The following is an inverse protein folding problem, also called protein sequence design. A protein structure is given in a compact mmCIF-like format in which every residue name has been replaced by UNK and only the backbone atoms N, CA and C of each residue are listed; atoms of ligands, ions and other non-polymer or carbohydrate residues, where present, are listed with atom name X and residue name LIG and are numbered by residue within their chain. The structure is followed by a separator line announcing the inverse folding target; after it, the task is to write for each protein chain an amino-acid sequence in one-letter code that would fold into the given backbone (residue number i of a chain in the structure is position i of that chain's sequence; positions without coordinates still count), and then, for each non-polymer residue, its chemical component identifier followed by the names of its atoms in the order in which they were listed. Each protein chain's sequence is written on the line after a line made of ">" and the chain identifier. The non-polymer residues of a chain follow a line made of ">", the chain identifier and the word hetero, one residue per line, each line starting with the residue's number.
data_IF_350031377536
#
_entry.id   IF_350031377536
#
_cell.length_a   1.000
_cell.length_b   1.000
_cell.length_c   1.000
_cell.angle_alpha   90.00
_cell.angle_beta   90.00
_cell.angle_gamma   90.00
#
_symmetry.space_group_name_H-M   'P 1'
#
loop_
_entity.id
_entity.type
_entity.pdbx_description
1 polymer ?
#
# COMPACT_ATOMS: atom_id res chain seq x y z
N UNK A 1 4.83 23.11 -18.63
CA UNK A 1 5.13 21.33 -18.30
C UNK A 1 6.25 21.90 -16.97
N UNK A 2 7.38 22.34 -17.06
CA UNK A 2 8.28 22.21 -15.95
C UNK A 2 7.83 22.52 -14.75
N UNK A 3 7.19 24.02 -15.15
CA UNK A 3 6.65 24.72 -13.27
C UNK A 3 5.95 23.41 -12.37
N UNK A 4 4.63 22.85 -13.43
CA UNK A 4 3.75 22.05 -12.46
C UNK A 4 4.79 20.43 -11.80
N UNK A 5 5.48 20.29 -12.82
CA UNK A 5 6.43 18.67 -12.19
C UNK A 5 7.17 19.09 -11.28
N UNK A 6 7.52 20.68 -11.19
CA UNK A 6 8.42 21.16 -10.26
C UNK A 6 8.27 21.12 -8.83
N UNK A 7 6.31 21.28 -8.91
CA UNK A 7 5.35 22.24 -7.94
C UNK A 7 5.09 20.24 -7.49
N UNK A 8 4.52 19.34 -8.14
CA UNK A 8 4.06 18.27 -8.10
C UNK A 8 5.41 17.30 -7.07
N UNK A 9 6.57 17.48 -7.47
CA UNK A 9 7.76 16.33 -7.13
C UNK A 9 8.01 17.26 -5.65
N UNK A 10 7.65 18.36 -5.03
CA UNK A 10 7.64 19.54 -3.76
C UNK A 10 6.59 18.99 -2.91
N UNK A 11 5.25 18.86 -3.31
CA UNK A 11 4.18 18.23 -2.55
C UNK A 11 4.61 16.89 -2.59
N UNK A 12 5.23 16.33 -3.34
CA UNK A 12 5.75 14.64 -2.86
C UNK A 12 6.21 14.46 -2.15
N UNK A 13 6.95 15.33 -1.92
CA UNK A 13 8.00 14.75 -0.76
C UNK A 13 7.96 15.11 0.53
N UNK A 14 7.12 16.82 0.78
CA UNK A 14 6.94 16.60 2.07
C UNK A 14 6.00 15.74 2.10
N UNK A 15 4.53 15.39 1.68
CA UNK A 15 3.35 14.46 1.90
C UNK A 15 4.56 13.15 2.75
N UNK A 16 5.91 12.84 1.79
CA UNK A 16 6.06 11.45 2.14
C UNK A 16 7.28 11.70 3.70
N UNK A 17 7.80 13.18 3.65
CA UNK A 17 8.47 13.64 5.21
C UNK A 17 7.01 13.86 6.05
N UNK A 18 5.94 14.33 5.68
CA UNK A 18 5.06 14.12 6.67
C UNK A 18 4.53 12.59 7.21
N UNK A 19 3.87 11.71 6.24
CA UNK A 19 4.13 10.34 6.63
C UNK A 19 4.76 9.78 7.63
N UNK A 20 6.36 9.89 7.02
CA UNK A 20 7.35 9.37 8.17
C UNK A 20 7.76 9.95 9.15
N UNK A 21 7.17 11.53 9.74
CA UNK A 21 7.25 11.65 11.17
C UNK A 21 6.00 11.28 11.72
N UNK A 22 4.57 11.14 11.00
CA UNK A 22 3.64 10.35 11.92
C UNK A 22 3.42 9.15 11.87
N UNK A 23 4.00 8.11 11.33
CA UNK A 23 4.72 6.80 11.71
C UNK A 23 5.00 6.88 12.67
N UNK A 24 6.30 7.12 12.67
CA UNK A 24 7.54 7.68 14.47
C UNK A 24 6.65 8.05 15.22
N UNK A 25 5.59 9.45 15.23
CA UNK A 25 4.97 9.95 16.48
C UNK A 25 4.12 8.88 16.98
N UNK A 26 3.34 7.89 16.23
CA UNK A 26 2.29 6.96 16.25
C UNK A 26 3.16 5.67 16.69
N UNK A 27 3.94 5.50 16.44
CA UNK A 27 4.83 4.26 16.98
C UNK A 27 5.44 4.40 18.58
N UNK A 28 5.91 5.52 18.68
CA UNK A 28 5.92 5.93 20.39
C UNK A 28 5.09 6.38 21.65
N UNK A 29 3.69 7.19 20.53
CA UNK A 29 3.07 6.68 21.36
C UNK A 29 1.76 5.85 21.74
N UNK A 30 2.11 4.68 21.04
CA UNK A 30 1.36 3.33 21.28
C UNK A 30 1.96 2.88 21.94
N UNK A 31 3.21 2.84 22.36
CA UNK A 31 3.45 2.13 23.95
C UNK A 31 3.11 2.24 25.03
N UNK A 32 2.54 0.68 25.30
CA UNK A 32 1.51 0.75 26.16
C UNK A 32 0.14 0.65 25.96
N UNK A 33 -0.26 0.64 24.77
CA UNK A 33 -1.76 0.56 24.57
C UNK A 33 -2.09 0.18 23.35
N UNK A 34 -2.12 -1.39 23.82
CA UNK A 34 -1.90 -2.14 22.92
C UNK A 34 -3.76 -2.64 22.15
N UNK A 35 -4.79 -1.60 23.07
CA UNK A 35 -6.36 -2.10 22.42
C UNK A 35 -6.44 -0.98 21.40
N UNK A 36 -5.84 0.47 21.66
CA UNK A 36 -5.74 1.80 20.41
C UNK A 36 -4.50 1.14 19.42
N UNK A 37 -3.59 -0.15 19.52
CA UNK A 37 -2.37 -0.47 18.79
C UNK A 37 -3.53 -1.44 17.60
N UNK A 38 -4.21 -2.33 17.85
CA UNK A 38 -5.13 -3.17 16.76
C UNK A 38 -5.93 -2.43 16.32
N UNK A 39 -6.23 -1.20 17.15
CA UNK A 39 -7.81 -0.54 16.31
C UNK A 39 -7.51 0.34 14.98
N UNK A 40 -5.84 1.23 15.30
CA UNK A 40 -5.19 1.59 14.50
C UNK A 40 -4.67 0.39 13.28
N UNK A 41 -4.37 -0.16 13.57
CA UNK A 41 -4.09 -1.24 12.42
C UNK A 41 -5.14 -1.73 11.49
N UNK A 42 -6.33 -2.10 12.67
CA UNK A 42 -7.64 -2.84 11.13
C UNK A 42 -8.07 -1.56 10.32
N UNK A 43 -8.28 -0.09 10.92
CA UNK A 43 -8.44 0.86 10.18
C UNK A 43 -7.68 1.59 9.11
N UNK A 44 -6.54 1.05 9.45
CA UNK A 44 -5.39 1.30 8.36
C UNK A 44 -5.31 0.52 7.65
N UNK A 45 -5.77 -1.08 7.53
CA UNK A 45 -5.60 -1.84 6.51
C UNK A 45 -6.89 -2.10 6.18
N UNK A 46 -8.07 -1.05 6.40
CA UNK A 46 -9.58 -0.68 5.82
C UNK A 46 -8.78 -0.11 4.85
N UNK A 47 -8.34 1.28 5.16
CA UNK A 47 -7.89 2.45 4.21
C UNK A 47 -7.24 1.80 3.05
N UNK A 48 -5.95 0.70 3.80
CA UNK A 48 -5.28 -0.09 2.57
C UNK A 48 -6.08 -1.14 1.41
N UNK A 49 -7.00 -1.62 1.68
CA UNK A 49 -7.98 -2.12 1.28
C UNK A 49 -8.36 -1.46 -0.10
N UNK A 50 -9.22 -0.48 0.70
CA UNK A 50 -10.21 0.79 -0.45
C UNK A 50 -9.28 1.11 -1.35
N UNK A 51 -7.61 1.42 -0.80
CA UNK A 51 -6.77 2.21 -1.72
C UNK A 51 -6.03 1.22 -3.08
N UNK A 52 -6.41 -0.16 -2.78
CA UNK A 52 -5.39 -1.32 -3.41
C UNK A 52 -6.87 -1.56 -4.56
N UNK A 53 -8.18 -1.57 -4.06
CA UNK A 53 -9.18 -1.88 -5.26
C UNK A 53 -9.07 -0.53 -6.10
N UNK A 54 -8.98 0.60 -5.76
CA UNK A 54 -9.10 1.86 -5.94
C UNK A 54 -7.98 1.94 -7.15
N UNK A 55 -6.77 1.38 -7.00
CA UNK A 55 -5.26 1.08 -8.43
C UNK A 55 -5.70 -0.07 -8.81
N UNK A 56 -6.58 -0.89 -8.72
CA UNK A 56 -6.84 -2.32 -9.41
C UNK A 56 -8.12 -1.01 -10.45
N UNK A 57 -8.62 -0.77 -10.18
CA UNK A 57 -9.70 0.10 -11.30
C UNK A 57 -9.17 0.94 -12.05
N UNK A 58 -8.03 1.54 -11.67
CA UNK A 58 -6.92 2.31 -12.49
C UNK A 58 -6.20 1.76 -13.49
N UNK A 59 -5.50 0.64 -13.20
CA UNK A 59 -5.08 -0.02 -13.71
C UNK A 59 -6.12 -0.75 -14.63
N UNK A 60 -6.95 -1.76 -15.07
CA UNK A 60 -7.74 -2.01 -15.61
C UNK A 60 -8.65 -0.96 -16.38
N UNK A 61 -8.83 0.26 -15.85
CA UNK A 61 -9.30 1.37 -17.46
C UNK A 61 -8.11 1.79 -17.70
N UNK A 62 -6.40 1.90 -17.56
CA UNK A 62 -5.37 1.79 -18.22
C UNK A 62 -5.16 0.93 -19.64
N UNK A 63 -5.17 -0.24 -18.96
CA UNK A 63 -5.03 -1.77 -19.64
C UNK A 63 -6.06 -1.31 -20.86
N UNK A 64 -7.74 -0.89 -20.22
CA UNK A 64 -8.64 -1.26 -21.70
C UNK A 64 -8.43 -0.38 -22.61
N UNK A 65 -7.48 0.61 -22.52
CA UNK A 65 -6.81 1.84 -23.91
C UNK A 65 -5.91 1.00 -24.91
N UNK A 66 -4.82 0.05 -24.21
CA UNK A 66 -4.34 -0.66 -24.88
C UNK A 66 -4.63 -1.49 -25.99
N UNK A 67 -3.79 -1.87 -27.35
CA UNK A 67 -4.02 -2.65 -28.15
C UNK A 67 -3.28 -4.13 -27.92
N UNK A 68 -4.12 -5.01 -28.86
CA UNK A 68 -3.89 -6.70 -28.77
C UNK A 68 -3.15 -7.05 -28.38
N UNK A 69 -2.08 -6.29 -29.42
CA UNK A 69 -0.46 -6.58 -29.56
C UNK A 69 0.01 -6.33 -27.91
N UNK A 70 0.53 -5.16 -27.91
CA UNK A 70 1.13 -4.86 -26.59
C UNK A 70 0.44 -5.40 -25.32
N UNK A 71 -0.62 -6.01 -24.89
CA UNK A 71 -1.27 -6.23 -24.35
C UNK A 71 -0.77 -8.00 -23.98
N UNK A 72 -0.71 -8.35 -24.92
CA UNK A 72 0.13 -9.78 -25.31
C UNK A 72 1.47 -9.74 -24.78
N UNK A 73 2.33 -8.38 -25.65
CA UNK A 73 4.14 -8.61 -25.32
C UNK A 73 4.11 -8.11 -23.58
N UNK A 74 3.24 -7.67 -22.89
CA UNK A 74 3.33 -7.02 -21.29
C UNK A 74 2.64 -7.93 -20.69
N UNK A 75 2.17 -9.12 -21.50
CA UNK A 75 1.11 -9.86 -20.29
C UNK A 75 1.87 -10.58 -18.94
N UNK A 76 2.69 -10.61 -19.21
CA UNK A 76 3.92 -11.38 -18.12
C UNK A 76 3.82 -10.10 -16.85
N UNK A 77 3.49 -8.80 -17.46
CA UNK A 77 3.86 -7.69 -16.43
C UNK A 77 2.81 -7.62 -15.34
N UNK A 78 1.26 -7.89 -16.36
CA UNK A 78 0.42 -7.40 -15.33
C UNK A 78 0.03 -8.85 -15.11
N UNK A 79 0.19 -9.99 -15.27
CA UNK A 79 0.29 -10.72 -14.34
C UNK A 79 1.01 -11.04 -12.95
N UNK A 80 2.02 -10.22 -12.83
CA UNK A 80 3.03 -9.85 -12.01
C UNK A 80 1.80 -9.00 -10.79
N UNK A 81 1.77 -7.73 -11.62
CA UNK A 81 1.09 -6.82 -11.26
C UNK A 81 -0.21 -7.14 -10.68
N UNK A 82 -1.14 -8.12 -10.66
CA UNK A 82 -2.45 -8.55 -10.39
C UNK A 82 -2.11 -9.64 -9.21
N UNK A 83 -0.82 -10.35 -9.55
CA UNK A 83 -0.74 -11.13 -8.60
C UNK A 83 0.02 -9.97 -7.20
N UNK A 84 0.91 -9.51 -7.14
CA UNK A 84 1.56 -8.16 -5.99
C UNK A 84 -0.15 -7.84 -5.52
N UNK A 85 -0.77 -7.52 -6.38
CA UNK A 85 -2.27 -6.91 -5.78
C UNK A 85 -3.32 -7.65 -4.93
N UNK A 86 -2.93 -9.27 -5.58
CA UNK A 86 -3.64 -10.30 -4.56
C UNK A 86 -3.16 -10.39 -2.97
N UNK A 87 -1.95 -10.88 -3.36
CA UNK A 87 -0.82 -10.85 -2.26
C UNK A 87 -1.20 -9.86 -1.40
N UNK A 88 -1.13 -8.37 -1.87
CA UNK A 88 -1.66 -7.36 -0.76
C UNK A 88 -2.54 -6.82 0.03
N UNK A 89 -4.31 -7.41 -0.94
CA UNK A 89 -5.34 -7.26 -0.20
C UNK A 89 -5.25 -8.51 0.34
N UNK A 90 -4.77 -9.91 0.58
CA UNK A 90 -4.92 -11.02 1.60
C UNK A 90 -3.97 -10.54 2.56
N UNK A 91 -3.02 -10.24 2.46
CA UNK A 91 -2.20 -9.35 3.63
C UNK A 91 -3.08 -8.50 4.60
N UNK A 92 -3.61 -7.87 4.04
CA UNK A 92 -4.27 -6.69 4.65
C UNK A 92 -5.77 -7.23 5.05
N UNK A 93 -6.20 -8.09 4.43
CA UNK A 93 -7.24 -9.23 5.19
C UNK A 93 -6.77 -9.95 6.38
N UNK A 94 -5.39 -10.28 6.28
CA UNK A 94 -5.04 -11.28 7.91
C UNK A 94 -4.99 -10.21 8.84
N UNK A 95 -5.12 -8.97 8.09
CA UNK A 95 -4.50 -7.80 10.44
C UNK A 95 -6.00 -8.05 10.36
N UNK A 96 -7.37 -8.25 10.05
CA UNK A 96 -8.51 -8.53 10.77
C UNK A 96 -8.58 -9.53 11.55
N UNK A 97 -7.93 -10.48 11.59
CA UNK A 97 -7.52 -11.44 12.81
C UNK A 97 -6.66 -11.01 14.32
N UNK A 98 -5.81 -9.84 14.13
CA UNK A 98 -4.89 -9.47 15.09
C UNK A 98 -6.12 -8.77 16.40
N UNK A 99 -7.40 -8.87 16.44
CA UNK A 99 -8.02 -8.74 17.58
C UNK A 99 -7.93 -10.40 18.62
N UNK A 100 -7.96 -11.24 17.81
CA UNK A 100 -7.86 -12.59 18.51
C UNK A 100 -7.21 -13.06 18.40
N UNK A 101 -5.59 -12.54 18.65
CA UNK A 101 -4.22 -12.91 19.11
C UNK A 101 -4.61 -12.36 20.61
N UNK A 102 -3.40 -13.31 21.53
CA UNK A 102 -3.56 -12.90 22.68
C UNK A 102 -2.45 -11.20 22.88
N UNK A 103 -3.38 -10.76 23.91
CA UNK A 103 -2.12 -9.16 23.47
C UNK A 103 -0.96 -9.20 25.14
N UNK A 104 -1.02 -10.00 25.49
CA UNK A 104 -0.44 -10.28 27.14
C UNK A 104 1.32 -10.37 27.08
N UNK A 105 1.95 -9.75 25.60
CA UNK A 105 3.11 -9.92 25.85
C UNK A 105 3.93 -8.99 24.69
N UNK A 106 5.42 -8.67 24.99
CA UNK A 106 6.41 -8.11 24.26
C UNK A 106 6.42 -8.28 22.74
N UNK A 107 6.20 -10.12 22.42
CA UNK A 107 5.94 -10.89 21.06
C UNK A 107 5.02 -10.07 19.86
N UNK A 108 3.65 -9.63 20.80
CA UNK A 108 2.91 -9.21 20.29
C UNK A 108 3.48 -7.35 19.70
N UNK A 109 3.75 -7.02 20.38
CA UNK A 109 4.13 -5.56 19.90
C UNK A 109 5.75 -5.92 18.65
N UNK A 110 6.59 -6.69 18.84
CA UNK A 110 7.23 -7.17 17.39
C UNK A 110 6.09 -7.64 16.52
N UNK A 111 5.57 -8.62 16.66
CA UNK A 111 4.54 -8.85 15.40
C UNK A 111 3.84 -7.88 14.78
N UNK A 112 3.14 -6.74 15.58
CA UNK A 112 2.91 -5.74 15.52
C UNK A 112 3.74 -4.95 14.13
N UNK A 113 4.99 -4.84 14.71
CA UNK A 113 5.87 -3.69 13.88
C UNK A 113 6.13 -4.63 12.70
N UNK A 114 6.36 -5.89 13.04
CA UNK A 114 6.81 -6.46 11.53
C UNK A 114 5.65 -6.30 10.13
N UNK A 115 4.57 -6.65 10.78
CA UNK A 115 3.44 -6.41 10.27
C UNK A 115 2.74 -4.89 9.54
N UNK A 116 2.78 -4.29 10.31
CA UNK A 116 3.13 -2.80 9.82
C UNK A 116 3.89 -2.69 8.86
N UNK A 117 5.10 -2.85 8.95
CA UNK A 117 5.89 -2.59 8.26
C UNK A 117 5.97 -3.28 6.73
N UNK A 118 5.43 -4.61 6.75
CA UNK A 118 5.31 -5.33 6.03
C UNK A 118 4.07 -4.54 4.87
N UNK A 119 3.00 -4.18 5.38
CA UNK A 119 1.73 -3.66 4.68
C UNK A 119 2.50 -2.36 4.21
N UNK A 120 3.45 -1.30 4.81
CA UNK A 120 3.99 -0.01 4.48
C UNK A 120 4.52 -0.46 3.11
N UNK A 121 5.48 -1.41 3.04
CA UNK A 121 6.31 -1.85 1.70
C UNK A 121 5.09 -2.32 0.91
N UNK A 122 4.52 -3.21 1.25
CA UNK A 122 3.62 -4.00 0.24
C UNK A 122 2.91 -2.53 -0.75
N UNK A 123 1.98 -2.12 0.19
CA UNK A 123 1.25 -0.72 -0.53
C UNK A 123 2.14 0.17 -1.28
N UNK A 124 3.46 0.27 -0.91
CA UNK A 124 4.48 1.32 -1.73
C UNK A 124 5.27 0.20 -2.83
N UNK A 125 4.93 -0.71 -2.67
CA UNK A 125 5.16 -1.52 -4.00
C UNK A 125 4.25 -1.22 -5.20
N UNK A 126 2.50 -1.65 -4.46
CA UNK A 126 1.71 -1.24 -4.81
C UNK A 126 1.20 -0.35 -5.67
N UNK A 127 1.46 1.13 -5.05
CA UNK A 127 1.91 2.65 -6.17
C UNK A 127 2.45 2.03 -6.81
N UNK A 128 3.77 1.46 -6.90
CA UNK A 128 5.07 1.78 -7.87
C UNK A 128 4.38 0.54 -9.05
N UNK A 129 4.12 -0.19 -8.82
CA UNK A 129 3.62 -1.19 -9.13
C UNK A 129 2.23 -0.43 -10.66
N UNK A 130 1.65 0.52 -9.61
CA UNK A 130 0.54 1.18 -10.68
C UNK A 130 1.19 1.76 -11.59
N UNK A 131 1.82 2.87 -11.23
CA UNK A 131 2.66 3.69 -11.95
C UNK A 131 3.10 3.15 -13.12
N UNK A 132 3.94 1.88 -12.92
CA UNK A 132 4.58 0.95 -14.16
C UNK A 132 3.26 0.45 -14.89
N UNK A 133 1.96 0.21 -15.07
CA UNK A 133 0.91 -0.13 -15.71
C UNK A 133 0.59 1.00 -16.51
N UNK A 134 0.18 2.55 -15.74
CA UNK A 134 0.06 3.55 -16.17
C UNK A 134 0.73 3.86 -17.01
N UNK A 135 2.25 4.17 -17.17
CA UNK A 135 3.24 4.56 -17.67
C UNK A 135 2.96 3.25 -19.12
N UNK A 136 3.19 2.44 -19.19
CA UNK A 136 2.76 1.30 -20.06
C UNK A 136 1.84 1.61 -21.04
N UNK A 137 0.87 2.05 -20.68
CA UNK A 137 -0.69 2.41 -20.93
C UNK A 137 -0.40 3.89 -22.36
N UNK A 138 0.34 4.42 -21.82
CA UNK A 138 0.65 5.68 -22.57
C UNK A 138 1.95 5.74 -23.26
N UNK A 139 2.31 4.75 -23.36
CA UNK A 139 3.86 4.63 -23.85
C UNK A 139 3.43 4.01 -25.36
#
# INVERSE_FOLDING_TARGET
>A
MRKIRKDIRSITRLVVALAIITVIIVICNTIGNMKMLTEMLQETAKLGISTIIGLIAISIACMSFQNHESRMENKNFYLNYLTLMLVTLTFLLATFLFPYLPINSNLYYAIFNIYFLLGIILLGGSLIATFGVIKKAFE
#
